data_IF_047149272682
#
_entry.id   IF_047149272682
#
_cell.length_a   1.000
_cell.length_b   1.000
_cell.length_c   1.000
_cell.angle_alpha   90.00
_cell.angle_beta   90.00
_cell.angle_gamma   90.00
#
_symmetry.space_group_name_H-M   'P 1'
#
loop_
_entity.id
_entity.type
_entity.pdbx_description
1 polymer ?
#
# COMPACT_ATOMS: atom_id res chain seq x y z
N UNK A 1 59.90 -40.45 15.93
CA UNK A 1 59.01 -41.17 15.25
C UNK A 1 57.60 -40.97 15.23
N UNK A 2 56.76 -40.95 14.02
CA UNK A 2 55.69 -39.99 14.28
C UNK A 2 54.08 -40.87 15.13
N UNK A 3 53.79 -40.57 15.21
CA UNK A 3 52.04 -40.65 15.77
C UNK A 3 51.53 -40.36 14.72
N UNK A 4 50.34 -41.45 14.16
CA UNK A 4 49.53 -40.88 13.44
C UNK A 4 48.14 -40.89 13.88
N UNK A 5 47.52 -39.80 14.08
CA UNK A 5 46.13 -40.06 14.51
C UNK A 5 45.19 -40.33 13.25
N UNK A 6 44.08 -40.94 13.42
CA UNK A 6 42.93 -41.37 12.51
C UNK A 6 41.97 -39.77 12.39
N UNK A 7 41.85 -39.48 11.29
CA UNK A 7 40.95 -38.44 10.53
C UNK A 7 39.94 -39.32 10.71
N UNK A 8 38.69 -39.19 11.52
CA UNK A 8 37.10 -39.58 11.22
C UNK A 8 36.50 -38.19 10.47
N UNK A 9 36.68 -38.84 9.41
CA UNK A 9 34.99 -37.93 8.31
C UNK A 9 33.84 -37.82 9.25
N UNK A 10 33.74 -36.77 9.26
CA UNK A 10 32.02 -36.37 9.61
C UNK A 10 31.78 -36.24 8.30
N UNK A 11 30.87 -37.10 7.41
CA UNK A 11 30.60 -36.54 6.33
C UNK A 11 28.82 -35.92 6.92
N UNK A 12 29.21 -34.47 6.59
CA UNK A 12 28.52 -33.35 6.68
C UNK A 12 26.98 -33.69 5.84
N UNK A 13 25.69 -34.33 5.90
CA UNK A 13 24.70 -34.49 4.62
C UNK A 13 24.53 -33.25 4.57
N UNK A 14 24.94 -32.53 3.89
CA UNK A 14 24.12 -31.02 3.58
C UNK A 14 21.82 -31.37 3.77
N UNK A 15 21.62 -30.21 4.59
CA UNK A 15 20.09 -30.48 4.32
C UNK A 15 19.55 -30.69 2.60
N UNK A 16 18.48 -31.67 2.69
CA UNK A 16 18.05 -31.62 1.21
C UNK A 16 17.36 -30.45 0.79
N UNK A 17 17.55 -29.59 -0.72
CA UNK A 17 16.89 -28.85 -0.80
C UNK A 17 15.13 -29.05 -1.27
N UNK A 18 14.56 -29.38 -0.25
CA UNK A 18 12.81 -29.28 -0.30
C UNK A 18 12.63 -27.87 -0.56
N UNK A 19 11.50 -28.09 -1.49
CA UNK A 19 10.52 -26.73 -2.69
C UNK A 19 10.39 -26.10 -1.32
N UNK A 20 10.14 -24.72 -0.94
CA UNK A 20 9.64 -23.98 0.00
C UNK A 20 8.23 -24.48 -0.11
N UNK A 21 7.38 -24.41 0.82
CA UNK A 21 5.75 -24.73 0.76
C UNK A 21 5.14 -23.19 1.08
N UNK A 22 4.31 -23.42 -0.14
CA UNK A 22 3.46 -22.60 -0.18
C UNK A 22 1.99 -22.68 0.06
N UNK A 23 0.97 -21.51 0.94
CA UNK A 23 0.20 -21.54 1.07
C UNK A 23 -0.63 -20.17 0.27
N UNK A 24 -1.49 -20.77 -0.95
CA UNK A 24 -1.71 -19.57 -1.58
C UNK A 24 -3.39 -19.47 -2.08
N UNK A 25 -3.93 -18.14 -1.61
CA UNK A 25 -5.12 -17.98 -1.99
C UNK A 25 -5.47 -16.86 -2.75
N UNK A 26 -6.76 -16.55 -3.57
CA UNK A 26 -6.88 -15.71 -4.28
C UNK A 26 -8.27 -14.87 -4.01
N UNK A 27 -8.05 -13.74 -4.02
CA UNK A 27 -8.77 -13.01 -3.62
C UNK A 27 -9.31 -12.22 -4.96
N UNK A 28 -10.61 -12.03 -5.55
CA UNK A 28 -11.07 -11.63 -6.35
C UNK A 28 -12.24 -10.39 -6.30
N UNK A 29 -12.07 -9.40 -7.28
CA UNK A 29 -12.71 -8.48 -7.33
C UNK A 29 -13.27 -8.59 -8.80
N UNK A 30 -14.42 -8.40 -9.19
CA UNK A 30 -14.82 -8.52 -10.20
C UNK A 30 -13.93 -9.13 -11.67
N UNK A 31 -13.34 -9.00 -12.76
CA UNK A 31 -12.48 -9.25 -13.32
C UNK A 31 -10.57 -9.05 -12.99
N UNK A 32 -10.34 -8.61 -11.48
CA UNK A 32 -9.40 -8.48 -11.13
C UNK A 32 -9.11 -9.73 -10.21
N UNK A 33 -7.74 -9.75 -9.83
CA UNK A 33 -7.59 -10.97 -9.30
C UNK A 33 -6.28 -10.36 -8.49
N UNK A 34 -5.80 -10.69 -6.65
CA UNK A 34 -4.75 -10.61 -6.32
C UNK A 34 -4.47 -12.09 -6.03
N UNK A 35 -3.24 -12.91 -6.14
CA UNK A 35 -3.17 -13.60 -5.57
C UNK A 35 -1.70 -13.80 -4.18
N UNK A 36 -2.52 -14.26 -3.10
CA UNK A 36 -1.95 -13.82 -2.32
C UNK A 36 -1.28 -15.48 -1.60
N UNK A 37 0.61 -15.29 -2.04
CA UNK A 37 1.08 -16.97 -0.98
C UNK A 37 1.91 -16.33 0.38
N UNK A 38 1.75 -17.09 1.00
CA UNK A 38 2.39 -17.46 2.65
C UNK A 38 3.92 -18.50 2.24
N UNK A 39 5.04 -18.07 2.20
CA UNK A 39 6.18 -19.45 2.02
C UNK A 39 6.60 -19.09 3.14
N UNK A 40 6.71 -20.51 3.89
CA UNK A 40 7.66 -21.07 4.67
C UNK A 40 6.98 -21.06 5.89
N UNK A 41 5.43 -20.44 6.66
CA UNK A 41 4.77 -20.27 7.80
C UNK A 41 4.97 -21.45 8.49
N UNK A 42 6.17 -21.98 9.64
CA UNK A 42 6.31 -22.67 10.09
C UNK A 42 6.02 -22.99 11.57
N UNK A 43 5.68 -23.21 12.47
CA UNK A 43 5.85 -23.62 13.87
C UNK A 43 6.72 -23.55 14.89
N UNK A 44 7.27 -23.47 15.73
CA UNK A 44 8.49 -23.58 16.99
C UNK A 44 9.14 -25.24 16.36
N UNK A 45 8.02 -25.90 15.91
CA UNK A 45 8.59 -27.82 15.84
C UNK A 45 9.08 -27.55 14.59
N UNK A 46 8.58 -26.80 13.42
CA UNK A 46 8.90 -26.78 11.63
C UNK A 46 7.57 -26.87 11.11
N UNK A 47 6.67 -27.76 11.69
CA UNK A 47 5.20 -28.21 11.34
C UNK A 47 4.69 -26.87 10.78
N UNK A 48 3.74 -26.72 9.74
CA UNK A 48 2.93 -25.87 9.40
C UNK A 48 2.23 -25.26 10.58
N UNK A 49 2.22 -23.85 10.56
CA UNK A 49 1.54 -23.06 11.59
C UNK A 49 0.12 -22.59 11.16
N UNK A 50 -0.84 -23.19 10.98
CA UNK A 50 -1.95 -23.00 10.39
C UNK A 50 -2.91 -21.53 10.60
N UNK A 51 -2.25 -21.74 12.43
CA UNK A 51 -2.97 -20.11 13.10
C UNK A 51 -2.53 -19.30 12.48
N UNK A 52 -1.13 -18.98 12.69
CA UNK A 52 -0.45 -18.10 11.57
C UNK A 52 -0.72 -17.72 10.49
N UNK A 53 -0.95 -18.88 9.48
CA UNK A 53 -1.40 -19.04 8.18
C UNK A 53 -3.00 -18.49 8.00
N UNK A 54 -3.75 -18.19 9.00
CA UNK A 54 -5.42 -17.72 8.83
C UNK A 54 -5.30 -15.95 9.30
N UNK A 55 -3.91 -15.48 10.53
CA UNK A 55 -4.03 -14.69 10.86
C UNK A 55 -3.35 -13.49 9.87
N UNK A 56 -2.11 -14.19 9.02
CA UNK A 56 -1.64 -13.48 7.90
C UNK A 56 -2.59 -13.49 6.30
N UNK A 57 -3.48 -14.51 6.27
CA UNK A 57 -4.63 -14.49 5.17
C UNK A 57 -5.61 -13.23 5.20
N UNK A 58 -6.09 -13.58 6.64
CA UNK A 58 -6.82 -12.42 7.30
C UNK A 58 -6.68 -11.08 7.16
N UNK A 59 -5.65 -10.55 7.24
CA UNK A 59 -5.07 -9.49 7.46
C UNK A 59 -4.38 -9.05 6.07
N UNK A 60 -4.32 -9.72 5.45
CA UNK A 60 -3.96 -9.72 3.56
C UNK A 60 -5.36 -9.46 2.65
N UNK A 61 -6.54 -9.91 3.40
CA UNK A 61 -7.65 -9.93 2.68
C UNK A 61 -8.01 -8.54 3.54
N UNK A 62 -8.09 -8.00 4.86
CA UNK A 62 -8.31 -6.84 4.91
C UNK A 62 -7.68 -5.74 4.31
N UNK A 63 -6.10 -5.74 4.21
CA UNK A 63 -5.39 -5.34 3.36
C UNK A 63 -5.59 -4.67 1.92
N UNK A 64 -6.36 -6.42 1.21
CA UNK A 64 -6.69 -6.07 -0.45
C UNK A 64 -7.65 -5.02 -0.16
N UNK A 65 -8.73 -5.40 0.64
CA UNK A 65 -9.84 -4.21 0.54
C UNK A 65 -9.57 -2.81 0.66
N UNK A 66 -8.47 -2.39 1.28
CA UNK A 66 -8.08 -1.10 1.43
C UNK A 66 -7.96 -0.47 0.19
N UNK A 67 -6.63 -1.43 -0.37
CA UNK A 67 -6.77 -0.94 -1.60
C UNK A 67 -7.95 -0.67 -3.21
N UNK A 68 -8.80 -1.86 -2.91
CA UNK A 68 -10.26 -1.83 -3.97
C UNK A 68 -10.98 -0.74 -3.40
N UNK A 69 -10.94 0.02 -2.24
CA UNK A 69 -11.69 1.22 -2.04
C UNK A 69 -12.14 2.75 -3.15
N UNK A 70 -10.89 2.74 -4.17
CA UNK A 70 -10.93 3.66 -4.90
C UNK A 70 -12.19 3.42 -6.22
N UNK A 71 -12.31 2.05 -6.58
CA UNK A 71 -12.93 1.65 -7.44
C UNK A 71 -13.87 0.36 -7.24
N UNK A 72 -13.00 -0.16 -6.16
CA UNK A 72 -14.40 -1.91 -5.85
C UNK A 72 -13.55 -2.89 -6.99
N UNK A 73 -12.23 -2.70 -7.45
CA UNK A 73 -11.18 -3.80 -8.06
C UNK A 73 -10.12 -3.59 -7.38
N UNK A 74 -9.16 -4.65 -8.20
CA UNK A 74 -7.96 -4.16 -8.06
C UNK A 74 -7.07 -3.12 -9.23
N UNK A 75 -6.11 -2.18 -9.14
CA UNK A 75 -5.56 -1.67 -10.49
C UNK A 75 -5.26 -2.55 -10.93
N UNK A 76 -4.55 -3.38 -11.11
CA UNK A 76 -4.58 -4.57 -12.07
C UNK A 76 -5.34 -5.90 -12.11
N UNK A 77 -5.32 -6.65 -13.46
CA UNK A 77 -6.38 -7.84 -13.77
C UNK A 77 -5.47 -8.51 -12.70
N UNK A 78 -4.42 -9.07 -12.89
CA UNK A 78 -3.53 -9.79 -11.95
C UNK A 78 -2.60 -9.47 -11.30
N UNK A 79 -2.31 -9.95 -10.38
CA UNK A 79 -1.00 -9.23 -9.33
C UNK A 79 -0.89 -10.12 -8.43
N UNK A 80 0.15 -10.28 -7.60
CA UNK A 80 0.75 -11.03 -6.66
C UNK A 80 1.09 -10.54 -5.24
N UNK A 81 0.67 -10.65 -4.20
CA UNK A 81 0.89 -10.38 -3.00
C UNK A 81 2.14 -11.76 -2.46
N UNK A 82 3.44 -11.88 -1.78
CA UNK A 82 4.13 -12.72 -1.55
C UNK A 82 4.44 -12.12 0.12
N UNK A 83 4.19 -13.13 1.29
CA UNK A 83 4.83 -12.70 2.57
C UNK A 83 6.00 -14.16 2.67
N UNK A 84 6.78 -13.52 3.23
CA UNK A 84 7.76 -14.23 4.11
C UNK A 84 7.64 -14.10 5.85
N UNK A 85 8.22 -14.66 6.57
CA UNK A 85 7.92 -14.31 7.96
C UNK A 85 9.92 -14.18 8.14
N UNK A 86 9.84 -13.26 9.01
CA UNK A 86 11.39 -13.31 9.50
C UNK A 86 11.66 -12.83 10.83
N UNK A 87 12.80 -13.16 11.59
CA UNK A 87 12.67 -12.80 12.99
C UNK A 87 13.71 -11.36 12.98
N UNK A 88 12.67 -10.29 13.19
CA UNK A 88 13.79 -8.96 13.30
C UNK A 88 13.64 -8.17 14.55
N UNK A 89 14.55 -7.53 14.97
CA UNK A 89 14.60 -6.34 16.36
C UNK A 89 13.89 -4.82 16.08
N UNK A 90 13.67 -4.74 14.36
CA UNK A 90 12.74 -3.76 14.55
C UNK A 90 11.23 -3.72 14.92
N UNK A 91 10.69 -2.59 15.54
CA UNK A 91 9.50 -1.89 16.09
C UNK A 91 8.38 -2.68 15.09
N UNK A 92 8.98 -2.53 13.56
CA UNK A 92 7.68 -2.36 13.19
C UNK A 92 7.02 -4.33 12.51
N UNK A 93 5.85 -4.33 12.29
CA UNK A 93 5.68 -5.66 12.51
C UNK A 93 5.93 -6.28 10.62
N UNK A 94 6.36 -5.07 9.64
CA UNK A 94 6.30 -5.47 8.81
C UNK A 94 7.82 -4.88 8.56
N UNK A 95 8.31 -5.28 8.84
CA UNK A 95 10.27 -3.92 8.32
C UNK A 95 10.82 -4.21 7.45
N UNK A 96 10.61 -4.91 6.34
CA UNK A 96 10.50 -4.55 5.08
C UNK A 96 9.62 -5.09 3.42
N UNK A 97 8.96 -4.06 2.91
CA UNK A 97 8.25 -4.37 1.63
C UNK A 97 8.56 -4.11 0.68
N UNK A 98 8.65 -4.23 -0.56
CA UNK A 98 9.20 -4.22 -2.05
C UNK A 98 8.17 -4.33 -2.90
N UNK A 99 8.07 -3.73 -3.93
CA UNK A 99 7.24 -3.71 -5.87
C UNK A 99 8.44 -4.86 -6.43
N UNK A 100 7.71 -5.59 -6.84
CA UNK A 100 8.22 -6.66 -8.52
C UNK A 100 7.78 -6.53 -9.14
N UNK A 101 7.90 -6.33 -10.20
CA UNK A 101 7.56 -6.48 -11.75
C UNK A 101 8.70 -7.17 -13.02
N UNK A 102 9.08 -8.44 -12.60
CA UNK A 102 10.07 -8.98 -13.59
C UNK A 102 8.92 -9.93 -13.25
N UNK A 103 8.56 -10.16 -14.81
CA UNK A 103 7.82 -11.74 -15.19
C UNK A 103 5.74 -11.24 -15.09
N UNK A 104 5.65 -11.28 -13.79
CA UNK A 104 4.31 -10.63 -13.11
C UNK A 104 4.62 -9.40 -12.31
N UNK A 105 3.06 -8.43 -11.94
CA UNK A 105 3.46 -7.81 -11.04
C UNK A 105 3.42 -8.05 -9.29
N UNK A 106 3.96 -7.77 -8.63
CA UNK A 106 3.53 -7.95 -7.25
C UNK A 106 4.73 -7.59 -6.53
N UNK A 107 3.87 -7.81 -5.21
CA UNK A 107 4.27 -7.13 -4.02
C UNK A 107 5.68 -8.04 -2.90
N UNK A 108 6.55 -7.97 -2.58
CA UNK A 108 6.90 -8.70 -1.60
C UNK A 108 6.85 -8.51 -0.32
N UNK A 109 5.94 -8.83 0.91
CA UNK A 109 6.23 -8.51 2.27
C UNK A 109 6.70 -9.43 3.11
N UNK A 110 8.22 -8.88 4.15
CA UNK A 110 8.63 -9.49 5.00
C UNK A 110 8.16 -9.33 6.18
N UNK A 111 7.29 -9.93 7.13
CA UNK A 111 6.48 -9.64 8.41
C UNK A 111 7.18 -10.62 9.45
N UNK A 112 7.16 -9.77 10.73
CA UNK A 112 7.50 -10.45 11.59
C UNK A 112 7.09 -11.37 12.46
N UNK A 113 7.31 -12.78 12.39
CA UNK A 113 6.96 -13.97 12.85
C UNK A 113 5.78 -13.54 14.19
N UNK A 114 6.28 -12.67 15.22
CA UNK A 114 5.22 -12.53 16.35
C UNK A 114 4.51 -11.41 16.77
N UNK A 115 4.50 -10.60 15.23
CA UNK A 115 3.47 -9.41 14.35
C UNK A 115 2.29 -9.88 14.91
N UNK A 116 1.57 -9.63 15.73
CA UNK A 116 0.12 -9.86 16.18
C UNK A 116 -0.88 -9.16 14.85
N UNK A 117 -2.09 -9.75 14.63
CA UNK A 117 -2.81 -9.19 13.95
C UNK A 117 -3.37 -7.75 13.99
N UNK A 118 -3.38 -6.80 15.54
CA UNK A 118 -3.75 -5.96 15.65
C UNK A 118 -2.81 -4.78 15.47
N UNK A 119 -1.42 -4.92 15.45
CA UNK A 119 0.31 -4.55 14.86
C UNK A 119 0.07 -4.36 13.12
N UNK A 120 -0.21 -5.26 12.79
CA UNK A 120 -0.17 -5.74 11.40
C UNK A 120 -1.39 -5.09 10.98
N UNK A 121 -2.45 -4.36 11.40
CA UNK A 121 -3.44 -3.46 10.98
C UNK A 121 -3.25 -2.07 11.21
N UNK A 122 -2.34 -1.86 12.27
CA UNK A 122 -1.48 -0.54 12.97
C UNK A 122 -0.68 0.20 11.22
N UNK A 123 -0.14 -0.64 11.17
CA UNK A 123 0.81 -0.61 10.49
C UNK A 123 0.51 -0.16 8.93
N UNK A 124 1.50 0.77 7.79
CA UNK A 124 1.41 1.29 7.09
C UNK A 124 2.08 0.39 5.45
N UNK A 125 2.59 -0.54 5.97
CA UNK A 125 3.73 -0.73 4.74
C UNK A 125 2.95 -1.92 3.72
N UNK A 126 2.33 -3.00 4.18
CA UNK A 126 1.40 -3.44 2.91
C UNK A 126 0.88 -2.60 2.38
N UNK A 127 -0.10 -1.43 2.62
CA UNK A 127 -0.95 -0.58 1.73
C UNK A 127 0.10 0.05 1.22
N UNK A 128 1.01 1.08 1.69
CA UNK A 128 1.64 1.46 0.88
C UNK A 128 2.37 0.79 -0.80
N UNK A 129 2.64 -0.99 -0.53
CA UNK A 129 3.53 -1.28 -1.48
C UNK A 129 2.35 -1.75 -2.54
N UNK A 130 1.11 -2.10 -1.94
CA UNK A 130 0.43 -2.22 -2.98
C UNK A 130 0.03 -1.05 -3.42
N UNK A 131 0.14 -0.34 -3.13
CA UNK A 131 -0.44 1.37 -3.93
C UNK A 131 0.66 1.82 -4.65
N UNK A 132 1.49 0.85 -4.94
CA UNK A 132 2.86 1.05 -6.34
C UNK A 132 1.86 0.52 -7.19
N UNK A 133 0.87 -0.19 -7.48
CA UNK A 133 0.03 -1.28 -8.09
C UNK A 133 -0.88 -0.68 -9.25
N UNK A 134 -0.88 1.26 -8.69
CA UNK A 134 -1.74 1.93 -9.44
C UNK A 134 -1.19 2.52 -10.59
N UNK A 135 0.41 2.30 -10.70
CA UNK A 135 1.07 3.26 -11.44
C UNK A 135 2.22 1.88 -12.57
N UNK A 136 2.53 1.91 -13.69
CA UNK A 136 3.47 1.42 -14.55
C UNK A 136 4.78 1.47 -13.51
N UNK A 137 6.24 0.88 -14.25
CA UNK A 137 7.22 0.91 -13.46
C UNK A 137 7.86 2.65 -14.04
N UNK A 138 8.06 3.37 -13.38
CA UNK A 138 8.25 4.59 -13.92
C UNK A 138 10.17 5.23 -13.90
N UNK A 139 10.62 4.19 -13.91
CA UNK A 139 12.32 4.40 -13.74
C UNK A 139 12.83 5.22 -12.67
N UNK A 140 13.93 5.43 -13.00
CA UNK A 140 14.80 6.21 -11.66
C UNK A 140 14.19 7.21 -11.38
N UNK A 141 14.16 7.83 -12.83
CA UNK A 141 13.49 9.83 -12.65
C UNK A 141 11.74 9.74 -12.18
N UNK A 142 11.16 8.40 -12.05
CA UNK A 142 10.11 8.36 -11.33
C UNK A 142 9.97 7.85 -10.07
N UNK A 143 11.08 7.65 -9.40
CA UNK A 143 10.82 7.05 -8.32
C UNK A 143 10.14 7.82 -7.47
N UNK A 144 10.49 9.77 -7.16
CA UNK A 144 9.44 10.48 -6.80
C UNK A 144 8.31 10.37 -6.56
N UNK A 145 8.14 10.19 -7.89
CA UNK A 145 6.48 10.35 -8.05
C UNK A 145 5.86 9.05 -7.93
N UNK A 146 6.24 7.82 -8.06
CA UNK A 146 5.74 6.42 -7.46
C UNK A 146 5.82 6.57 -6.06
N UNK A 147 7.05 6.82 -5.60
CA UNK A 147 6.85 7.20 -3.62
C UNK A 147 6.30 7.79 -3.32
N UNK A 148 5.50 8.84 -4.14
CA UNK A 148 4.59 9.96 -3.52
C UNK A 148 3.22 9.61 -3.87
N UNK A 149 2.90 8.67 -4.75
CA UNK A 149 1.82 8.34 -4.61
C UNK A 149 1.41 7.06 -3.89
N UNK A 150 2.34 6.55 -3.51
CA UNK A 150 2.11 5.11 -2.63
C UNK A 150 2.01 5.89 -0.78
N UNK A 151 2.67 7.55 -0.84
CA UNK A 151 2.56 7.89 0.71
C UNK A 151 1.20 8.75 0.65
N UNK A 152 0.66 9.24 -0.76
CA UNK A 152 -0.37 9.70 -0.15
C UNK A 152 -1.80 8.21 0.10
N UNK A 153 -1.26 7.54 -0.75
CA UNK A 153 -2.60 6.44 -1.11
C UNK A 153 -2.23 6.14 0.61
N UNK A 154 -1.36 5.30 1.17
CA UNK A 154 -1.20 4.82 2.45
C UNK A 154 -2.15 5.58 3.80
N UNK A 155 -2.17 6.59 3.29
CA UNK A 155 -2.92 7.09 4.55
C UNK A 155 -4.22 7.48 3.98
N UNK A 156 -4.79 8.00 2.68
CA UNK A 156 -6.13 7.75 2.25
C UNK A 156 -7.11 6.80 2.49
N UNK A 157 -6.75 5.64 1.88
CA UNK A 157 -6.77 4.95 1.27
C UNK A 157 -7.58 3.75 3.07
N UNK A 158 -6.18 3.99 3.79
CA UNK A 158 -6.49 3.48 5.26
C UNK A 158 -7.97 4.63 5.89
N UNK A 159 -7.99 6.03 5.52
CA UNK A 159 -9.38 6.41 6.28
C UNK A 159 -10.27 5.67 5.69
N UNK A 160 -10.18 5.90 4.01
CA UNK A 160 -11.39 5.44 3.63
C UNK A 160 -11.98 3.71 4.32
N UNK A 161 -10.69 2.90 4.28
CA UNK A 161 -11.49 1.57 5.17
C UNK A 161 -11.81 1.82 6.68
N UNK A 162 -11.26 2.79 7.06
CA UNK A 162 -11.96 3.16 8.38
C UNK A 162 -10.56 2.22 9.58
N UNK A 163 -9.33 2.33 8.94
CA UNK A 163 -8.64 1.81 9.47
C UNK A 163 -7.82 3.14 10.44
N UNK A 164 -8.08 4.48 10.15
CA UNK A 164 -7.79 5.43 10.43
C UNK A 164 -8.94 6.60 10.35
N UNK A 165 -8.89 7.42 11.26
CA UNK A 165 -9.96 8.00 11.28
C UNK A 165 -9.50 9.02 10.23
N UNK A 166 -10.16 9.91 9.83
CA UNK A 166 -9.90 11.02 9.12
C UNK A 166 -8.75 11.99 9.49
N UNK A 167 -8.90 12.20 10.68
CA UNK A 167 -8.24 13.20 11.97
C UNK A 167 -6.39 12.71 11.68
N UNK A 168 -6.71 11.47 11.57
CA UNK A 168 -5.09 10.51 11.55
C UNK A 168 -4.66 10.78 10.63
N UNK A 169 -5.47 10.64 9.44
CA UNK A 169 -4.51 10.32 8.09
C UNK A 169 -4.50 11.50 7.74
N UNK A 170 -4.96 12.71 8.03
CA UNK A 170 -4.37 13.88 7.70
C UNK A 170 -3.10 14.36 8.60
N UNK A 171 -3.14 13.93 9.89
CA UNK A 171 -2.37 13.74 10.49
C UNK A 171 -0.85 13.41 9.86
N UNK A 172 -1.00 12.13 9.59
CA UNK A 172 0.38 11.38 9.10
C UNK A 172 0.38 11.69 7.53
N UNK A 173 0.07 12.21 6.95
CA UNK A 173 0.22 13.27 5.84
C UNK A 173 1.42 14.61 6.15
N UNK A 174 0.46 15.05 6.91
CA UNK A 174 0.79 16.36 7.57
C UNK A 174 2.24 16.23 8.22
N UNK A 175 2.23 15.22 9.25
CA UNK A 175 3.88 14.71 9.79
C UNK A 175 4.93 14.46 8.64
N UNK A 176 4.63 13.77 7.62
CA UNK A 176 4.95 13.20 6.52
C UNK A 176 5.52 14.31 5.95
N UNK A 177 4.72 15.32 5.76
CA UNK A 177 5.02 16.88 4.94
C UNK A 177 6.45 17.82 5.59
N UNK A 178 5.85 17.44 7.04
CA UNK A 178 7.22 18.30 7.90
C UNK A 178 8.77 17.21 7.71
N UNK A 179 8.15 16.14 8.10
CA UNK A 179 9.64 15.57 8.00
C UNK A 179 10.87 15.45 6.18
N UNK A 180 9.78 16.01 5.11
CA UNK A 180 10.06 16.30 3.63
C UNK A 180 10.32 17.80 3.62
N UNK A 181 9.90 18.56 4.42
CA UNK A 181 10.32 19.75 4.66
C UNK A 181 11.27 20.33 5.42
N UNK A 182 11.58 19.31 6.61
CA UNK A 182 13.28 19.60 7.11
C UNK A 182 14.26 18.89 6.63
N UNK A 183 14.25 17.69 5.58
CA UNK A 183 15.06 17.27 4.53
C UNK A 183 16.14 18.30 4.15
N UNK A 184 16.76 17.89 4.12
CA UNK A 184 18.14 19.38 3.58
C UNK A 184 17.56 19.39 1.62
N UNK A 185 17.74 20.81 1.64
CA UNK A 185 17.86 21.08 -0.07
C UNK A 185 19.01 20.50 -0.98
N UNK A 186 18.36 19.73 -1.89
CA UNK A 186 19.29 18.88 -2.45
C UNK A 186 19.00 19.57 -4.05
N UNK A 187 19.53 18.68 -5.03
CA UNK A 187 19.44 18.45 -6.29
C UNK A 187 17.96 18.09 -7.05
N UNK A 188 17.70 18.24 -8.00
CA UNK A 188 16.05 18.22 -8.18
C UNK A 188 15.68 17.15 -8.41
N UNK A 189 14.02 16.74 -7.78
CA UNK A 189 13.46 15.70 -7.58
C UNK A 189 13.46 14.18 -8.54
N UNK A 190 13.74 14.80 -9.73
CA UNK A 190 14.04 13.71 -10.91
C UNK A 190 15.86 13.58 -11.06
N UNK A 191 16.38 13.56 -10.28
CA UNK A 191 17.84 13.69 -10.14
C UNK A 191 18.33 13.52 -8.68
N UNK A 192 17.86 12.77 -7.58
CA UNK A 192 17.98 12.69 -6.31
C UNK A 192 18.96 11.33 -6.30
N UNK A 193 19.81 11.70 -5.71
CA UNK A 193 21.08 10.87 -4.99
C UNK A 193 20.55 9.75 -3.91
N UNK A 194 20.57 8.76 -3.89
CA UNK A 194 20.19 7.41 -3.30
C UNK A 194 20.26 7.51 -1.51
N UNK A 195 20.47 8.70 -1.02
CA UNK A 195 20.67 9.10 0.41
C UNK A 195 19.11 8.84 1.34
N UNK A 196 19.69 8.31 2.54
CA UNK A 196 18.71 8.27 3.60
C UNK A 196 18.00 10.09 3.73
N UNK A 197 18.62 11.12 3.58
CA UNK A 197 18.03 12.23 3.78
C UNK A 197 17.52 12.90 2.15
N UNK A 198 17.74 12.46 1.46
CA UNK A 198 17.17 12.39 -0.50
C UNK A 198 16.01 11.71 -0.39
N UNK A 199 15.34 10.44 0.54
CA UNK A 199 14.73 10.10 0.38
C UNK A 199 13.55 10.21 0.98
N UNK A 200 13.48 10.64 2.41
CA UNK A 200 12.05 11.44 2.58
C UNK A 200 12.00 12.64 1.97
N UNK A 201 13.06 13.35 1.57
CA UNK A 201 12.12 14.78 0.48
C UNK A 201 11.58 14.13 -0.29
N UNK A 202 11.84 12.64 -1.30
CA UNK A 202 11.16 12.10 -2.33
C UNK A 202 10.31 11.65 -1.81
N UNK A 203 9.84 10.86 -1.07
CA UNK A 203 8.36 10.08 -0.92
C UNK A 203 7.70 11.66 -0.12
N UNK A 204 7.60 12.42 0.33
CA UNK A 204 6.65 13.24 0.90
C UNK A 204 6.74 14.50 -0.18
N UNK A 205 7.84 14.96 -1.19
CA UNK A 205 7.26 15.80 -2.28
C UNK A 205 6.91 14.81 -3.44
N UNK A 206 7.22 14.04 -3.04
CA UNK A 206 5.78 13.07 -4.55
C UNK A 206 4.30 13.10 -3.89
N UNK A 207 4.16 12.89 -2.62
CA UNK A 207 2.93 12.99 -1.99
C UNK A 207 2.29 14.58 -2.26
N UNK A 208 2.98 15.36 -1.75
CA UNK A 208 2.65 16.81 -2.17
C UNK A 208 2.13 16.83 -3.45
N UNK A 209 3.14 16.89 -4.36
CA UNK A 209 2.29 16.61 -5.69
C UNK A 209 1.17 16.09 -5.76
N UNK A 210 0.72 14.78 -5.63
CA UNK A 210 -0.63 14.27 -5.16
C UNK A 210 -1.60 14.61 -4.93
N UNK A 211 -1.38 15.22 -3.43
CA UNK A 211 -2.44 15.77 -3.14
C UNK A 211 -2.93 17.08 -3.75
N UNK A 212 -1.97 18.16 -4.74
CA UNK A 212 -2.32 19.07 -5.64
C UNK A 212 -2.92 18.75 -6.76
N UNK A 213 -2.07 17.14 -7.25
CA UNK A 213 -2.74 16.72 -8.04
C UNK A 213 -4.44 16.04 -7.90
N UNK A 214 -4.87 15.76 -6.98
CA UNK A 214 -6.17 15.22 -6.58
C UNK A 214 -7.28 16.75 -6.52
N UNK A 215 -6.36 17.87 -5.61
CA UNK A 215 -7.08 18.70 -5.74
C UNK A 215 -7.56 19.55 -7.01
N UNK A 216 -6.41 19.46 -7.96
CA UNK A 216 -6.62 19.95 -9.48
C UNK A 216 -7.78 19.17 -9.98
N UNK A 217 -7.22 17.85 -10.28
CA UNK A 217 -8.71 16.86 -10.53
C UNK A 217 -10.44 17.23 -9.92
N UNK A 218 -10.36 17.52 -8.55
CA UNK A 218 -11.75 18.07 -8.15
C UNK A 218 -12.26 19.19 -7.97
N UNK A 219 -11.39 20.21 -8.50
CA UNK A 219 -11.79 21.60 -9.24
C UNK A 219 -12.52 21.12 -10.48
N UNK A 220 -12.12 20.06 -10.44
CA UNK A 220 -12.74 20.39 -12.70
C UNK A 220 -13.74 19.10 -12.79
N UNK A 221 -14.22 18.62 -11.28
CA UNK A 221 -15.10 17.69 -10.86
C UNK A 221 -14.86 16.56 -11.41
N UNK A 222 -13.89 15.99 -11.04
CA UNK A 222 -13.02 14.27 -11.38
C UNK A 222 -12.40 13.99 -9.93
N UNK A 223 -11.79 13.15 -10.04
CA UNK A 223 -10.87 12.40 -8.75
C UNK A 223 -9.72 11.60 -9.02
N UNK A 224 -8.36 11.68 -8.64
CA UNK A 224 -7.67 11.18 -8.43
C UNK A 224 -8.22 9.27 -8.62
N UNK A 225 -9.45 9.05 -8.02
CA UNK A 225 -9.48 7.45 -8.10
C UNK A 225 -10.24 7.00 -9.38
N UNK A 226 -10.43 8.33 -9.81
CA UNK A 226 -11.60 7.61 -11.32
C UNK A 226 -10.29 8.22 -12.45
N UNK A 227 -9.65 8.68 -12.00
CA UNK A 227 -8.56 9.01 -13.43
C UNK A 227 -7.40 7.75 -13.37
N UNK A 228 -7.42 7.45 -12.21
CA UNK A 228 -6.25 6.26 -11.89
C UNK A 228 -6.83 4.74 -12.14
N UNK A 229 -8.36 4.32 -12.06
CA UNK A 229 -9.66 3.40 -12.27
C UNK A 229 -9.61 3.55 -14.23
N UNK A 230 -9.74 4.32 -14.63
CA UNK A 230 -9.48 4.67 -15.66
C UNK A 230 -8.38 4.16 -16.56
N UNK A 231 -7.23 4.75 -16.31
CA UNK A 231 -6.32 4.45 -16.92
C UNK A 231 -5.45 3.01 -16.55
N UNK A 232 -6.02 2.77 -15.12
CA UNK A 232 -5.52 1.35 -14.98
C UNK A 232 -6.36 -0.09 -16.12
N UNK A 233 -7.67 0.61 -16.47
CA UNK A 233 -8.63 -0.32 -17.40
C UNK A 233 -8.42 -0.36 -18.87
N UNK A 234 -7.70 1.10 -19.22
CA UNK A 234 -7.38 1.05 -20.90
C UNK A 234 -5.72 0.91 -21.05
N UNK A 235 -5.08 1.00 -20.08
CA UNK A 235 -3.32 1.39 -20.35
C UNK A 235 -2.87 0.86 -19.42
N UNK A 236 -2.82 0.37 -18.61
CA UNK A 236 -1.93 0.09 -17.19
C UNK A 236 -1.68 -1.62 -17.38
N UNK A 237 0.17 -1.72 -17.54
CA UNK A 237 0.53 -2.65 -17.71
C UNK A 237 1.17 -3.16 -16.61
N UNK A 238 1.40 -3.65 -15.66
CA UNK A 238 2.00 -3.80 -14.11
C UNK A 238 3.70 -3.64 -14.80
N UNK A 239 3.80 -4.51 -15.34
CA UNK A 239 5.15 -4.87 -15.75
C UNK A 239 6.63 -4.23 -16.79
N UNK A 240 5.18 -3.20 -17.39
CA UNK A 240 5.93 -2.04 -18.68
C UNK A 240 6.60 -0.97 -17.80
N UNK A 241 7.77 -0.63 -18.44
CA UNK A 241 8.51 0.78 -18.27
C UNK A 241 7.91 1.69 -18.76
N UNK A 242 7.49 3.34 -18.14
CA UNK A 242 7.13 3.94 -18.56
C UNK A 242 7.41 5.51 -18.04
N UNK A 243 8.11 6.41 -19.68
CA UNK A 243 8.64 7.74 -18.55
C UNK A 243 7.09 8.55 -17.50
N UNK A 244 7.53 8.88 -16.82
CA UNK A 244 7.15 9.69 -15.81
C UNK A 244 5.97 10.52 -16.46
N UNK A 245 6.64 11.50 -17.47
CA UNK A 245 5.69 12.45 -17.92
C UNK A 245 4.98 11.68 -18.96
N UNK A 246 5.26 10.75 -19.77
CA UNK A 246 4.15 9.75 -20.40
C UNK A 246 2.98 9.52 -19.88
N UNK A 247 3.27 8.91 -18.86
CA UNK A 247 2.17 8.60 -17.22
C UNK A 247 1.55 10.14 -17.24
N UNK A 248 1.82 11.02 -16.84
CA UNK A 248 1.11 11.91 -15.89
C UNK A 248 0.22 12.68 -17.22
N UNK A 249 0.72 12.49 -18.18
CA UNK A 249 0.14 13.02 -19.60
C UNK A 249 -1.04 12.39 -19.96
N UNK A 250 -0.72 10.78 -19.63
CA UNK A 250 -2.30 9.90 -19.73
C UNK A 250 -3.05 10.23 -19.04
N UNK A 251 -2.99 10.53 -18.09
CA UNK A 251 -3.77 10.93 -16.53
C UNK A 251 -4.89 12.10 -17.22
N UNK A 252 -3.65 13.18 -18.10
CA UNK A 252 -4.29 14.58 -17.93
C UNK A 252 -5.27 14.14 -19.65
N UNK A 253 -4.98 13.40 -20.40
CA UNK A 253 -5.67 12.97 -21.02
C UNK A 253 -7.07 12.55 -21.08
N UNK A 254 -6.80 11.85 -19.74
CA UNK A 254 -8.24 10.96 -19.34
C UNK A 254 -8.83 11.97 -18.52
N UNK A 255 -8.59 13.08 -17.56
CA UNK A 255 -9.05 14.03 -16.94
C UNK A 255 -9.51 14.92 -17.92
N UNK A 256 -9.01 15.18 -19.19
CA UNK A 256 -9.22 16.37 -20.02
C UNK A 256 -9.10 17.43 -19.50
N UNK A 257 -7.71 17.26 -19.75
CA UNK A 257 -6.88 18.65 -19.52
C UNK A 257 -5.13 18.56 -19.24
N UNK A 258 -5.04 19.30 -19.16
CA UNK A 258 -2.64 19.50 -19.13
C UNK A 258 -2.24 20.01 -17.58
N UNK A 259 -3.39 20.08 -16.53
CA UNK A 259 -3.13 20.16 -15.17
C UNK A 259 -2.17 19.68 -14.66
N UNK A 260 -2.32 18.24 -14.71
CA UNK A 260 -1.34 17.29 -13.79
C UNK A 260 0.10 17.23 -14.50
N UNK A 261 0.05 17.46 -15.69
CA UNK A 261 1.42 17.45 -16.19
C UNK A 261 2.02 19.12 -16.27
N UNK A 262 1.58 19.84 -16.02
CA UNK A 262 1.82 21.45 -15.18
C UNK A 262 2.67 20.63 -14.22
N UNK A 263 1.88 20.55 -13.50
CA UNK A 263 2.34 20.56 -11.96
C UNK A 263 3.81 19.57 -11.81
N UNK A 264 3.28 18.59 -12.43
CA UNK A 264 4.57 17.55 -12.45
C UNK A 264 5.66 18.23 -13.14
N UNK A 265 5.86 19.15 -14.10
CA UNK A 265 7.11 19.94 -14.41
C UNK A 265 7.32 20.63 -13.75
N UNK A 266 6.72 21.27 -12.62
CA UNK A 266 7.05 22.32 -11.46
C UNK A 266 7.85 21.57 -10.53
N UNK A 267 6.84 20.92 -9.94
CA UNK A 267 7.44 19.74 -8.93
C UNK A 267 8.83 18.81 -9.34
N UNK A 268 8.99 18.35 -10.33
CA UNK A 268 10.03 17.70 -10.93
C UNK A 268 11.66 18.59 -11.18
N UNK A 269 11.33 19.96 -11.41
CA UNK A 269 12.32 20.89 -11.32
C UNK A 269 12.51 21.40 -10.05
N UNK A 270 11.81 21.02 -9.27
CA UNK A 270 11.90 22.19 -7.68
C UNK A 270 13.05 21.26 -6.70
N UNK A 271 13.83 22.07 -6.73
CA UNK A 271 15.02 21.97 -5.21
C UNK A 271 15.16 21.93 -4.30
N UNK A 272 13.38 22.48 -3.74
CA UNK A 272 12.83 22.56 -2.58
C UNK A 272 11.53 22.03 -2.09
N UNK A 273 11.20 21.57 -1.22
CA UNK A 273 9.46 21.24 -0.54
C UNK A 273 8.90 22.14 -1.29
N UNK A 274 7.77 21.83 -2.16
CA UNK A 274 6.68 22.62 -2.04
C UNK A 274 5.99 23.39 -1.54
N UNK A 275 5.82 24.58 -1.38
CA UNK A 275 4.90 25.00 -0.43
C UNK A 275 3.25 24.67 -0.79
N UNK A 276 2.84 23.60 0.73
CA UNK A 276 1.41 23.22 0.57
C UNK A 276 0.19 24.31 1.46
N UNK A 277 0.71 25.75 1.69
CA UNK A 277 -0.33 26.87 1.56
C UNK A 277 -1.81 27.08 1.14
N UNK A 278 -1.25 26.91 -0.08
CA UNK A 278 -2.67 27.18 -1.03
C UNK A 278 -3.39 25.42 -0.54
N UNK A 279 -2.82 25.12 -1.04
CA UNK A 279 -3.57 23.34 -0.95
C UNK A 279 -4.75 23.37 0.70
N UNK A 280 -3.53 23.92 1.98
CA UNK A 280 -3.99 23.28 3.61
C UNK A 280 -5.33 24.77 3.33
N UNK A 281 -4.94 25.81 2.55
CA UNK A 281 -6.01 26.81 2.71
C UNK A 281 -7.41 26.13 2.22
N UNK A 282 -7.49 25.97 1.17
CA UNK A 282 -8.73 25.21 0.40
C UNK A 282 -8.90 23.64 1.16
N UNK A 283 -7.86 23.37 1.65
CA UNK A 283 -8.41 22.47 2.76
C UNK A 283 -8.99 22.77 3.90
N UNK A 284 -8.69 24.47 4.27
CA UNK A 284 -9.38 24.45 5.70
C UNK A 284 -8.53 23.64 7.01
N UNK A 285 -7.35 23.53 6.45
CA UNK A 285 -6.37 22.69 7.29
C UNK A 285 -5.32 24.36 8.01
N UNK A 286 -5.03 24.54 9.01
CA UNK A 286 -4.14 25.02 9.62
C UNK A 286 -3.05 24.40 11.03
N UNK A 287 -1.70 25.10 11.55
CA UNK A 287 -1.30 24.47 12.35
C UNK A 287 -1.66 25.14 13.88
N UNK A 288 -1.58 24.97 14.49
CA UNK A 288 -1.93 25.67 16.16
C UNK A 288 -0.84 24.66 17.12
N UNK A 289 0.01 25.70 17.61
CA UNK A 289 0.96 24.70 18.31
C UNK A 289 1.70 23.42 18.10
N UNK A 290 1.48 23.03 17.19
CA UNK A 290 2.01 21.82 16.52
C UNK A 290 1.15 20.76 15.96
N UNK A 291 -0.19 21.08 16.47
CA UNK A 291 -1.24 20.45 16.01
C UNK A 291 -2.09 20.67 14.65
N UNK A 292 -2.51 19.48 13.74
CA UNK A 292 -3.34 20.24 13.11
C UNK A 292 -5.00 20.78 13.52
N UNK A 293 -5.39 21.91 13.03
CA UNK A 293 -6.95 22.39 13.31
C UNK A 293 -7.97 22.20 11.98
N UNK A 294 -8.89 22.00 12.15
CA UNK A 294 -9.83 21.84 10.63
C UNK A 294 -11.00 23.04 10.84
N UNK A 295 -10.94 23.59 10.07
CA UNK A 295 -12.06 24.70 9.34
C UNK A 295 -13.42 23.89 9.22
N UNK A 296 -14.08 24.51 10.12
CA UNK A 296 -15.69 24.07 10.46
C UNK A 296 -16.55 24.53 8.99
N UNK A 297 -16.20 25.56 8.48
CA UNK A 297 -16.65 25.77 6.90
C UNK A 297 -16.81 24.57 6.49
N UNK A 298 -18.11 24.93 5.93
CA UNK A 298 -18.93 23.52 4.68
C UNK A 298 -18.06 23.51 3.49
N UNK A 299 -17.36 23.66 2.45
CA UNK A 299 -16.78 23.76 1.58
C UNK A 299 -15.63 22.45 2.15
N UNK A 300 -14.92 23.46 2.59
CA UNK A 300 -13.35 22.87 3.25
C UNK A 300 -13.41 21.41 3.55
N UNK A 301 -14.49 21.47 4.39
CA UNK A 301 -14.84 20.35 5.31
C UNK A 301 -15.55 18.68 4.62
N UNK A 302 -16.37 19.15 3.42
CA UNK A 302 -16.61 18.56 2.30
C UNK A 302 -15.79 18.07 1.21
N UNK A 303 -14.92 18.88 0.85
CA UNK A 303 -13.54 18.53 0.56
C UNK A 303 -12.64 17.47 1.38
N UNK A 304 -12.17 18.00 2.33
CA UNK A 304 -11.67 16.62 3.44
C UNK A 304 -12.04 15.94 3.21
N UNK A 305 -13.50 15.43 3.70
CA UNK A 305 -14.17 14.29 3.95
C UNK A 305 -14.21 13.73 2.26
N UNK A 306 -14.36 14.35 1.52
CA UNK A 306 -14.22 13.58 -0.03
C UNK A 306 -12.91 12.96 -0.06
N UNK A 307 -11.95 12.94 0.34
CA UNK A 307 -10.72 12.33 0.17
C UNK A 307 -10.27 11.30 0.95
N UNK A 308 -10.84 11.41 2.39
CA UNK A 308 -10.71 10.56 3.32
C UNK A 308 -11.73 9.49 3.46
N UNK A 309 -13.28 9.84 2.51
CA UNK A 309 -13.68 8.87 2.86
C UNK A 309 -14.16 7.84 1.41
N UNK A 310 -14.45 6.50 1.59
CA UNK A 310 -14.50 6.08 0.24
C UNK A 310 -15.81 6.65 -0.30
N UNK A 311 -15.23 6.53 -1.75
CA UNK A 311 -16.70 7.72 -2.94
C UNK A 311 -18.08 6.50 -2.82
N UNK A 312 -19.06 7.24 -2.30
CA UNK A 312 -20.30 7.18 -2.12
C UNK A 312 -21.15 6.61 -3.62
N UNK A 313 -21.10 5.37 -3.50
CA UNK A 313 -22.00 3.99 -4.88
C UNK A 313 -22.91 5.53 -5.58
N UNK A 314 -23.21 5.92 -6.46
CA UNK A 314 -24.50 5.84 -6.97
C UNK A 314 -25.44 4.76 -6.59
N UNK A 315 -26.59 4.64 -5.38
CA UNK A 315 -26.84 3.99 -4.95
C UNK A 315 -27.87 3.13 -6.33
N UNK A 316 -26.88 1.80 -6.46
CA UNK A 316 -26.84 0.93 -7.03
C UNK A 316 -27.08 -0.38 -6.11
N UNK A 317 -28.16 -1.32 -5.78
CA UNK A 317 -28.39 -2.10 -4.51
C UNK A 317 -26.57 -2.92 -4.41
N UNK A 318 -26.80 -3.23 -3.23
CA UNK A 318 -25.63 -3.88 -2.22
C UNK A 318 -26.02 -5.73 -2.91
N UNK A 319 -25.05 -6.19 -2.78
CA UNK A 319 -25.35 -7.69 -2.04
C UNK A 319 -24.90 -7.74 -0.80
N UNK A 320 -25.64 -7.65 -0.23
CA UNK A 320 -25.09 -7.71 1.34
C UNK A 320 -24.83 -9.02 1.80
N UNK A 321 -23.30 -9.17 2.09
CA UNK A 321 -22.20 -10.01 2.71
C UNK A 321 -23.69 -10.46 4.16
N UNK A 322 -23.81 -11.35 4.54
CA UNK A 322 -24.41 -11.51 5.52
C UNK A 322 -22.92 -11.82 6.92
N UNK A 323 -23.40 -11.40 7.56
CA UNK A 323 -22.49 -10.92 9.12
C UNK A 323 -23.80 -11.87 9.83
N UNK A 324 -23.68 -13.38 10.27
CA UNK A 324 -24.67 -13.87 11.19
C UNK A 324 -24.00 -14.24 12.61
N UNK A 325 -24.00 -14.21 13.41
CA UNK A 325 -23.68 -14.28 14.96
C UNK A 325 -23.15 -15.49 15.13
N UNK A 326 -22.30 -15.49 16.62
CA UNK A 326 -21.84 -16.37 17.15
C UNK A 326 -23.12 -17.64 18.14
N UNK A 327 -23.14 -18.46 18.24
CA UNK A 327 -23.54 -19.85 19.21
C UNK A 327 -24.48 -19.56 20.18
N UNK A 328 -24.98 -20.96 21.08
CA UNK A 328 -24.32 -21.54 20.74
C UNK A 328 -25.54 -23.67 20.95
N UNK A 329 -24.56 -24.23 20.95
CA UNK A 329 -25.23 -25.58 21.75
C UNK A 329 -25.75 -26.82 21.61
N UNK A 330 -25.51 -27.93 21.90
CA UNK A 330 -26.30 -29.50 21.63
C UNK A 330 -25.52 -30.18 20.56
N UNK A 331 -25.19 -30.74 20.72
CA UNK A 331 -25.27 -32.63 20.01
C UNK A 331 -24.61 -33.77 20.42
N UNK A 332 -25.67 -34.43 21.63
CA UNK A 332 -25.32 -35.74 22.23
C UNK A 332 -25.99 -36.60 21.62
N UNK A 333 -25.68 -37.59 20.61
CA UNK A 333 -26.21 -39.11 20.56
C UNK A 333 -27.69 -39.47 19.88
N UNK A 334 -27.93 -40.23 19.15
CA UNK A 334 -28.09 -41.66 19.59
C UNK A 334 -27.30 -42.81 19.21
N UNK A 335 -27.23 -43.86 19.64
CA UNK A 335 -26.63 -45.10 19.57
C UNK A 335 -27.85 -45.62 18.96
N UNK A 336 -27.93 -46.96 18.01
CA UNK A 336 -28.75 -48.37 18.15
C UNK A 336 -30.35 -48.17 18.00
N UNK A 337 -30.54 -48.86 17.11
CA UNK A 337 -31.04 -50.07 16.77
C UNK A 337 -32.04 -50.29 15.53
N UNK A 338 -31.58 -51.14 14.33
CA UNK A 338 -32.08 -52.81 14.53
C UNK A 338 -33.51 -52.74 14.47
N UNK A 339 -34.19 -52.77 13.10
CA UNK A 339 -34.90 -53.69 12.45
C UNK A 339 -36.16 -52.87 11.69
#
# INVERSE_FOLDING_TARGET
MRALLPCLLVSWLLPGTGAAAVDARVLRAGDTALRVELVDVVDEQGGEDRARIEVLHRWLRETAAVVQTPSGRFPLRGAYVRVRQVDSGDSSPVPWGQTRRNGDAGVLLFVRRDASLQALRADWTATHELSHLFHPYLGESGRWLAEGLASYLQNTLRARAGLLTPAQAWQGLDAGFQRGQAARAGGRLDQVDHSRASTMRVYWAGAAYWLEADLALRRRGTRLDTVLDAYSRCCLDGTASVAPAQFVAALDRISGGDSLLRLYRAHAAARRFPSLRSAYRELGISRDRGALRFSMQARPRRLRDAIMRPPTEPASGSPTLPYGPSVPGSSSNPSVDVR
#
